data_IF_488928765994
#
_entry.id   IF_488928765994
#
_cell.length_a   1.000
_cell.length_b   1.000
_cell.length_c   1.000
_cell.angle_alpha   90.00
_cell.angle_beta   90.00
_cell.angle_gamma   90.00
#
_symmetry.space_group_name_H-M   'P 1'
#
loop_
_entity.id
_entity.type
_entity.pdbx_description
1 polymer ?
#
# COMPACT_ATOMS: atom_id res chain seq x y z
N UNK A 1 7.95 -27.90 -5.20
CA UNK A 1 8.03 -28.50 -6.41
C UNK A 1 8.24 -27.23 -7.26
N UNK A 2 9.57 -26.69 -7.14
CA UNK A 2 10.10 -25.80 -8.28
C UNK A 2 10.35 -25.95 -9.46
N UNK A 3 9.34 -25.82 -10.82
CA UNK A 3 9.58 -25.81 -12.06
C UNK A 3 10.83 -25.12 -12.41
N UNK A 4 12.11 -25.81 -12.36
CA UNK A 4 13.06 -24.81 -13.19
C UNK A 4 12.86 -23.91 -14.36
N UNK A 5 12.59 -22.78 -14.03
CA UNK A 5 12.40 -21.37 -15.01
C UNK A 5 13.42 -21.79 -15.90
N UNK A 6 14.30 -22.31 -15.75
CA UNK A 6 15.76 -21.67 -16.72
C UNK A 6 15.41 -23.04 -18.09
N UNK A 7 14.53 -24.45 -17.87
CA UNK A 7 13.58 -24.91 -18.53
C UNK A 7 13.16 -24.48 -19.76
N UNK A 8 12.32 -23.32 -18.98
CA UNK A 8 11.51 -23.13 -20.27
C UNK A 8 12.39 -21.91 -21.12
N UNK A 9 13.15 -21.57 -21.03
CA UNK A 9 14.45 -21.06 -21.78
C UNK A 9 14.25 -21.70 -23.07
N UNK A 10 14.23 -22.94 -23.29
CA UNK A 10 13.99 -24.58 -24.59
C UNK A 10 12.61 -24.28 -25.08
N UNK A 11 11.66 -24.07 -24.82
CA UNK A 11 10.61 -23.17 -25.24
C UNK A 11 10.93 -22.10 -26.51
N UNK A 12 11.81 -20.98 -26.31
CA UNK A 12 12.31 -20.26 -26.97
C UNK A 12 13.44 -20.20 -27.80
N UNK A 13 14.55 -21.18 -27.27
CA UNK A 13 15.45 -21.38 -27.67
C UNK A 13 15.34 -22.64 -28.84
N UNK A 14 15.72 -22.53 -30.09
CA UNK A 14 15.95 -23.31 -30.66
C UNK A 14 17.12 -24.81 -30.13
N UNK A 15 17.35 -25.51 -30.46
CA UNK A 15 18.14 -26.61 -30.33
C UNK A 15 19.35 -26.18 -31.15
N UNK A 16 20.70 -27.16 -30.69
CA UNK A 16 21.82 -26.57 -31.68
C UNK A 16 21.59 -27.14 -32.79
N UNK A 17 22.40 -26.17 -34.03
CA UNK A 17 22.12 -26.90 -35.32
C UNK A 17 23.11 -28.43 -35.41
N UNK A 18 22.87 -29.31 -36.06
CA UNK A 18 23.44 -30.77 -36.35
C UNK A 18 22.98 -32.03 -35.85
N UNK A 19 24.15 -32.62 -35.38
CA UNK A 19 24.08 -34.18 -34.82
C UNK A 19 24.69 -33.83 -33.84
N UNK A 20 24.63 -34.20 -32.60
CA UNK A 20 25.44 -33.62 -31.34
C UNK A 20 25.45 -35.05 -30.54
N UNK A 21 26.55 -35.51 -29.29
CA UNK A 21 26.74 -36.22 -28.44
C UNK A 21 25.15 -36.98 -28.13
N UNK A 22 24.29 -36.19 -27.84
CA UNK A 22 23.11 -36.62 -27.63
C UNK A 22 22.27 -37.23 -28.76
N UNK A 23 22.31 -36.70 -30.15
CA UNK A 23 21.29 -37.39 -31.18
C UNK A 23 21.02 -36.28 -32.05
N UNK A 24 20.01 -36.75 -32.79
CA UNK A 24 20.07 -35.76 -34.32
C UNK A 24 19.03 -34.57 -33.84
N UNK A 25 19.09 -33.83 -34.37
CA UNK A 25 18.77 -32.31 -33.78
C UNK A 25 16.65 -32.65 -33.80
N UNK A 26 16.70 -31.81 -32.85
CA UNK A 26 14.94 -31.82 -32.15
C UNK A 26 14.33 -31.25 -33.12
N UNK A 27 12.99 -31.46 -33.16
CA UNK A 27 12.17 -30.50 -34.46
C UNK A 27 12.20 -28.82 -33.63
N UNK A 28 12.05 -28.16 -34.13
CA UNK A 28 11.45 -27.04 -33.72
C UNK A 28 10.52 -26.61 -33.13
N UNK A 29 10.12 -25.94 -31.94
CA UNK A 29 8.74 -26.30 -31.18
C UNK A 29 7.92 -25.71 -31.80
N UNK A 30 6.83 -25.80 -31.60
CA UNK A 30 5.64 -25.38 -32.45
C UNK A 30 5.07 -24.00 -32.11
N UNK A 31 4.50 -23.17 -33.12
CA UNK A 31 3.92 -22.48 -32.72
C UNK A 31 2.64 -22.09 -31.31
N UNK A 32 2.07 -23.36 -31.21
CA UNK A 32 1.40 -23.72 -30.04
C UNK A 32 1.74 -23.88 -28.74
N UNK A 33 3.50 -24.11 -28.64
CA UNK A 33 4.49 -24.04 -28.05
C UNK A 33 4.55 -22.85 -27.38
N UNK A 34 5.29 -22.20 -28.35
CA UNK A 34 5.72 -21.07 -28.44
C UNK A 34 4.78 -20.43 -27.75
N UNK A 35 3.41 -19.97 -27.98
CA UNK A 35 2.37 -19.19 -27.56
C UNK A 35 2.09 -19.60 -25.91
N UNK A 36 2.08 -20.96 -25.86
CA UNK A 36 1.82 -21.68 -24.25
C UNK A 36 2.50 -21.38 -23.51
N UNK A 37 3.94 -21.23 -23.77
CA UNK A 37 5.54 -20.43 -23.27
C UNK A 37 5.06 -18.95 -22.95
N UNK A 38 4.77 -18.39 -23.72
CA UNK A 38 4.31 -16.47 -23.31
C UNK A 38 3.47 -16.53 -22.25
N UNK A 39 2.08 -17.53 -22.14
CA UNK A 39 0.71 -17.07 -22.22
C UNK A 39 0.66 -17.97 -20.34
N UNK A 40 1.17 -18.99 -20.61
CA UNK A 40 1.22 -19.56 -19.04
C UNK A 40 1.96 -18.79 -17.51
N UNK A 41 3.26 -18.30 -18.33
CA UNK A 41 4.08 -17.61 -16.93
C UNK A 41 3.44 -16.14 -16.91
N UNK A 42 2.55 -14.98 -18.20
CA UNK A 42 1.61 -14.15 -17.98
C UNK A 42 0.69 -14.11 -16.55
N UNK A 43 -0.23 -15.06 -16.79
CA UNK A 43 -1.12 -16.01 -16.51
C UNK A 43 -0.76 -16.21 -15.00
N UNK A 44 0.48 -16.76 -14.10
CA UNK A 44 0.62 -17.00 -12.96
C UNK A 44 1.32 -15.71 -12.50
N UNK A 45 1.96 -14.52 -12.84
CA UNK A 45 2.25 -13.28 -12.70
C UNK A 45 0.96 -12.64 -12.30
N UNK A 46 0.15 -12.69 -13.12
CA UNK A 46 -1.28 -11.96 -13.47
C UNK A 46 -2.12 -12.81 -12.25
N UNK A 47 -1.97 -13.60 -11.52
CA UNK A 47 -2.83 -14.48 -10.58
C UNK A 47 -2.07 -14.12 -9.23
N UNK A 48 -0.94 -13.79 -8.98
CA UNK A 48 -0.11 -13.08 -8.00
C UNK A 48 -0.17 -12.05 -7.91
N UNK A 49 -0.04 -10.80 -9.01
CA UNK A 49 -0.58 -9.37 -8.66
C UNK A 49 -1.70 -9.46 -8.22
N UNK A 50 -3.39 -10.36 -8.76
CA UNK A 50 -4.37 -9.75 -8.17
C UNK A 50 -4.03 -10.23 -6.77
N UNK A 51 -3.45 -10.85 -5.70
CA UNK A 51 -3.43 -10.73 -4.47
C UNK A 51 -2.78 -9.90 -4.03
N UNK A 52 -1.35 -9.94 -4.47
CA UNK A 52 -0.09 -8.97 -3.95
C UNK A 52 -0.45 -6.90 -3.88
N UNK A 53 -1.73 -7.27 -5.29
CA UNK A 53 -1.52 -5.48 -5.02
C UNK A 53 -2.85 -4.73 -4.20
N UNK A 54 -3.55 -5.70 -3.65
CA UNK A 54 -4.72 -5.11 -2.81
C UNK A 54 -3.86 -5.43 -1.21
N UNK A 55 -2.79 -6.50 -1.19
CA UNK A 55 -2.41 -6.33 0.41
C UNK A 55 -1.08 -5.08 0.54
N UNK A 56 -0.83 -5.03 -0.56
CA UNK A 56 0.22 -3.82 -0.71
C UNK A 56 -0.35 -2.62 -0.34
N UNK A 57 -1.27 -2.17 -1.20
CA UNK A 57 -2.31 -1.00 -1.12
C UNK A 57 -2.76 -0.99 0.54
N UNK A 58 -3.21 -2.12 1.50
CA UNK A 58 -3.95 -2.04 2.55
C UNK A 58 -2.39 -1.78 3.45
N UNK A 59 -1.40 -2.40 2.84
CA UNK A 59 -0.08 -2.01 4.12
C UNK A 59 -0.03 -0.44 4.19
N UNK A 60 0.12 0.13 3.12
CA UNK A 60 0.45 1.42 2.88
C UNK A 60 -0.73 2.57 3.40
N UNK A 61 -2.02 2.14 3.32
CA UNK A 61 -3.05 3.03 3.86
C UNK A 61 -2.40 2.52 5.68
N UNK A 62 -2.22 1.25 6.07
CA UNK A 62 -2.16 1.26 7.69
C UNK A 62 -1.01 2.23 7.74
N UNK A 63 -0.16 1.81 7.56
CA UNK A 63 0.83 3.39 7.35
C UNK A 63 0.74 4.52 7.39
N UNK A 64 -0.39 5.21 6.18
CA UNK A 64 -1.30 6.57 6.49
C UNK A 64 -1.76 6.91 7.61
N UNK A 65 -2.39 6.01 7.89
CA UNK A 65 -3.31 6.05 8.72
C UNK A 65 -2.43 5.90 10.37
N UNK A 66 -1.48 5.40 10.58
CA UNK A 66 -0.30 5.63 11.53
C UNK A 66 0.21 7.02 11.63
N UNK A 67 0.21 7.67 10.67
CA UNK A 67 0.81 8.81 10.68
C UNK A 67 -0.05 9.85 11.15
N UNK A 68 -1.68 9.83 10.85
CA UNK A 68 -2.61 10.30 11.45
C UNK A 68 -3.09 10.56 12.79
N UNK A 69 -2.40 8.89 13.25
CA UNK A 69 -2.56 8.81 15.01
C UNK A 69 -1.51 9.45 15.94
N UNK A 70 -0.47 9.59 14.36
CA UNK A 70 0.91 9.71 15.90
C UNK A 70 0.34 11.37 15.91
N UNK A 71 0.05 11.96 14.74
CA UNK A 71 -0.34 13.53 15.07
C UNK A 71 -1.77 13.86 16.09
N UNK A 72 -2.31 12.97 16.12
CA UNK A 72 -3.30 12.71 17.31
C UNK A 72 -3.00 12.56 18.59
N UNK A 73 -2.14 12.21 18.80
CA UNK A 73 -1.35 11.58 20.29
C UNK A 73 -1.09 13.62 20.54
N UNK A 74 -0.53 14.07 19.84
CA UNK A 74 0.01 15.52 20.59
C UNK A 74 -1.80 16.52 21.06
N UNK A 75 -2.69 16.27 19.77
CA UNK A 75 -4.29 17.21 20.59
C UNK A 75 -4.50 16.57 21.43
N UNK A 76 -4.58 14.93 21.87
CA UNK A 76 -4.88 14.02 23.14
C UNK A 76 -4.01 14.42 24.50
N UNK A 77 -3.26 14.90 23.99
CA UNK A 77 -2.56 15.30 25.68
C UNK A 77 -2.93 16.11 25.74
N UNK A 78 -3.04 17.56 24.61
CA UNK A 78 -3.77 19.26 25.16
C UNK A 78 -4.89 18.85 25.73
N UNK A 79 -6.08 17.86 24.92
CA UNK A 79 -7.54 17.81 25.20
C UNK A 79 -7.03 16.99 26.69
N UNK A 80 -6.47 16.27 27.07
CA UNK A 80 -6.47 15.99 28.65
C UNK A 80 -5.80 16.22 29.63
N UNK A 81 -5.04 17.31 29.01
CA UNK A 81 -4.10 18.19 30.10
C UNK A 81 -5.73 19.19 30.44
N UNK A 82 -6.03 19.61 29.60
CA UNK A 82 -7.45 20.97 29.42
C UNK A 82 -8.33 20.05 30.62
N UNK A 83 -8.43 18.81 30.35
CA UNK A 83 -9.48 18.55 31.08
C UNK A 83 -9.22 18.21 32.85
N UNK A 84 -7.97 17.77 32.80
CA UNK A 84 -7.41 17.61 33.93
C UNK A 84 -7.55 18.74 34.62
N UNK A 85 -6.71 20.03 33.98
CA UNK A 85 -7.04 21.47 34.54
C UNK A 85 -8.37 21.95 35.35
N UNK A 86 -9.73 21.75 34.14
CA UNK A 86 -10.82 22.68 33.71
C UNK A 86 -11.87 21.64 34.90
N UNK A 87 -11.92 20.30 34.89
CA UNK A 87 -12.67 19.41 34.67
C UNK A 87 -13.90 19.41 33.51
N UNK A 88 -13.53 20.02 32.56
CA UNK A 88 -14.65 19.92 31.48
C UNK A 88 -13.44 19.41 29.78
N UNK A 89 -14.54 19.05 29.52
CA UNK A 89 -13.59 18.56 28.04
C UNK A 89 -14.11 20.01 27.15
N UNK A 90 -12.25 19.78 26.37
CA UNK A 90 -12.29 20.96 25.84
C UNK A 90 -13.31 21.04 24.49
N UNK A 91 -13.59 22.25 24.13
CA UNK A 91 -14.99 22.51 23.20
C UNK A 91 -14.27 22.22 22.43
N UNK A 92 -12.97 23.21 21.69
CA UNK A 92 -12.61 23.46 20.59
C UNK A 92 -11.28 23.15 20.60
N UNK A 93 -10.30 23.38 19.87
CA UNK A 93 -8.80 23.52 19.77
C UNK A 93 -8.09 24.53 20.81
N UNK A 94 -8.40 26.04 20.68
CA UNK A 94 -8.33 26.95 21.55
C UNK A 94 -7.96 26.73 22.78
N UNK A 95 -9.46 25.70 23.21
CA UNK A 95 -9.89 25.47 24.46
C UNK A 95 -8.69 24.59 24.78
N UNK A 96 -8.71 23.68 24.39
CA UNK A 96 -7.30 22.31 24.55
C UNK A 96 -5.82 23.31 24.38
N UNK A 97 -5.89 24.77 23.93
CA UNK A 97 -4.49 25.33 24.39
C UNK A 97 -3.66 24.90 23.06
N UNK A 98 -4.47 24.81 22.40
CA UNK A 98 -3.58 24.43 20.66
C UNK A 98 -3.67 25.41 19.89
N UNK A 99 -3.30 25.88 18.72
CA UNK A 99 -3.49 26.61 17.73
C UNK A 99 -4.98 26.75 17.37
N UNK A 100 -5.76 27.57 17.09
CA UNK A 100 -7.21 27.79 16.35
C UNK A 100 -7.19 27.11 15.46
N UNK A 101 -6.19 27.05 14.27
CA UNK A 101 -6.28 26.60 12.83
C UNK A 101 -5.99 24.88 12.90
N UNK A 102 -6.94 23.98 12.77
CA UNK A 102 -6.99 22.82 12.48
C UNK A 102 -5.61 21.97 11.55
N UNK A 103 -5.54 22.96 10.51
CA UNK A 103 -4.49 22.63 9.63
C UNK A 103 -2.72 23.15 9.67
N UNK A 104 -2.65 23.93 11.25
CA UNK A 104 -1.37 24.23 12.08
C UNK A 104 -0.68 22.68 12.11
N UNK A 105 -1.68 21.75 12.60
CA UNK A 105 -1.47 20.00 12.69
C UNK A 105 -1.71 19.36 11.49
N UNK A 106 -0.72 19.31 10.37
CA UNK A 106 -1.10 18.73 9.36
C UNK A 106 0.34 17.42 8.78
N UNK A 107 0.34 16.82 8.15
CA UNK A 107 1.03 15.98 7.90
C UNK A 107 1.34 15.26 6.28
N UNK A 108 2.16 14.57 5.60
CA UNK A 108 1.90 14.03 4.48
C UNK A 108 0.51 13.67 3.72
N UNK A 109 0.34 12.60 4.87
CA UNK A 109 -1.62 12.31 4.34
C UNK A 109 -2.43 12.87 5.43
N UNK A 110 -2.28 14.19 6.14
CA UNK A 110 -3.17 14.51 7.06
C UNK A 110 -3.16 16.09 6.56
N UNK A 111 -4.47 16.53 6.31
CA UNK A 111 -4.65 17.67 5.84
C UNK A 111 -5.25 18.64 6.95
N UNK A 112 -6.00 18.25 8.57
CA UNK A 112 -5.90 18.82 9.29
C UNK A 112 -6.19 17.39 10.55
N UNK A 113 -5.49 18.03 12.05
CA UNK A 113 -6.47 17.51 13.17
C UNK A 113 -7.57 18.34 14.14
N UNK A 114 -8.22 18.46 14.35
CA UNK A 114 -9.55 18.86 14.99
C UNK A 114 -9.90 18.67 16.32
N UNK A 115 -10.08 19.53 17.19
CA UNK A 115 -10.84 19.08 18.40
C UNK A 115 -11.80 19.56 18.60
N UNK A 116 -13.08 18.50 18.98
CA UNK A 116 -14.91 19.30 18.91
C UNK A 116 -14.85 18.45 20.07
N UNK A 117 -15.67 18.91 21.08
CA UNK A 117 -16.60 18.04 22.16
C UNK A 117 -15.22 16.93 23.25
N UNK A 118 -14.08 17.60 23.11
CA UNK A 118 -13.26 16.44 23.42
C UNK A 118 -12.81 15.28 22.72
N UNK A 119 -13.64 15.87 21.54
CA UNK A 119 -13.46 14.23 20.16
C UNK A 119 -11.67 15.03 19.56
N UNK A 120 -10.86 13.67 19.20
CA UNK A 120 -9.88 14.64 18.08
C UNK A 120 -10.63 13.98 16.79
N UNK A 121 -10.45 14.76 15.79
CA UNK A 121 -11.03 14.26 14.30
C UNK A 121 -9.55 14.43 13.42
N UNK A 122 -9.40 13.50 12.82
CA UNK A 122 -8.00 13.25 11.61
C UNK A 122 -8.35 13.38 10.09
N UNK A 123 -8.68 14.39 9.90
CA UNK A 123 -8.90 14.48 8.60
C UNK A 123 -7.72 13.95 7.72
N UNK A 124 -7.87 12.79 7.13
CA UNK A 124 -7.07 12.61 5.95
C UNK A 124 -7.15 13.08 4.58
N UNK A 125 -6.19 13.45 3.97
CA UNK A 125 -5.85 14.47 2.52
C UNK A 125 -4.53 14.84 1.96
N UNK A 126 -4.49 15.83 1.22
CA UNK A 126 -3.28 15.86 0.63
C UNK A 126 -3.02 14.34 -0.26
N UNK A 127 -1.46 13.80 -0.12
CA UNK A 127 -1.18 13.03 -1.60
C UNK A 127 -1.51 11.34 -0.27
N UNK A 128 -2.66 11.24 0.30
CA UNK A 128 -2.83 10.21 1.19
C UNK A 128 -3.79 9.30 -0.13
N UNK A 129 -3.77 7.79 0.14
CA UNK A 129 -4.57 6.96 -0.49
C UNK A 129 -5.94 7.65 -0.89
N UNK A 130 -6.68 7.52 -2.74
CA UNK A 130 -7.70 7.40 -2.41
C UNK A 130 -8.68 7.25 -1.73
N UNK A 131 -8.66 5.74 -0.89
CA UNK A 131 -9.58 4.94 -0.25
C UNK A 131 -9.90 5.69 1.16
N UNK A 132 -8.95 6.25 1.57
CA UNK A 132 -8.63 7.02 2.91
C UNK A 132 -8.69 8.92 2.54
N UNK A 133 -8.56 9.44 1.51
CA UNK A 133 -8.59 10.82 1.16
C UNK A 133 -10.15 11.21 1.62
N UNK A 134 -9.98 12.58 2.46
CA UNK A 134 -11.25 13.22 2.89
C UNK A 134 -12.22 12.05 3.74
N UNK A 135 -11.74 11.26 3.91
CA UNK A 135 -12.66 10.76 5.60
C UNK A 135 -11.72 11.15 6.71
N UNK A 136 -12.79 11.12 7.87
CA UNK A 136 -12.03 11.37 8.64
C UNK A 136 -12.21 10.23 10.13
N UNK A 137 -10.89 10.32 10.74
CA UNK A 137 -10.58 8.92 11.93
C UNK A 137 -11.44 9.83 13.13
#
# INVERSE_FOLDING_TARGET
MLIPLAALVFWFVPGTRGENDYGKQPPPNGVGVILLGCILPIAFVGMMAAIAIPAYQDYTIRAQVSEGLNLAAAAKAAVAETYLRTNEAAVDRSAAGMSPAATDTSGKYVESVDVAGGTVLVTYGAEANPTIAGRVL
#
